data_IF_508546957358
#
_entry.id   IF_508546957358
#
_cell.length_a   1.000
_cell.length_b   1.000
_cell.length_c   1.000
_cell.angle_alpha   90.00
_cell.angle_beta   90.00
_cell.angle_gamma   90.00
#
_symmetry.space_group_name_H-M   'P 1'
#
loop_
_entity.id
_entity.type
_entity.pdbx_description
1 polymer ?
#
# COMPACT_ATOMS: atom_id res chain seq x y z
N UNK A 1 78.18 -27.52 23.95
CA UNK A 1 77.71 -26.94 22.91
C UNK A 1 76.03 -27.95 22.54
N UNK A 2 75.09 -27.09 23.50
CA UNK A 2 73.50 -27.61 23.16
C UNK A 2 72.82 -26.59 22.90
N UNK A 3 72.85 -26.02 21.77
CA UNK A 3 71.89 -24.95 21.39
C UNK A 3 70.36 -25.79 22.04
N UNK A 4 69.65 -24.19 22.84
CA UNK A 4 68.01 -24.58 23.20
C UNK A 4 67.30 -24.20 21.92
N UNK A 5 66.15 -24.97 21.62
CA UNK A 5 64.98 -24.48 20.28
C UNK A 5 64.20 -23.08 20.99
N UNK A 6 63.94 -22.16 20.48
CA UNK A 6 63.17 -21.21 20.30
C UNK A 6 62.24 -21.44 20.58
N UNK A 7 61.01 -20.63 21.37
CA UNK A 7 60.05 -21.14 21.69
C UNK A 7 59.06 -19.86 20.68
N UNK A 8 58.16 -20.33 19.68
CA UNK A 8 57.89 -19.34 19.15
C UNK A 8 56.01 -19.27 19.18
N UNK A 9 55.64 -18.00 19.83
CA UNK A 9 54.82 -17.18 20.84
C UNK A 9 53.74 -17.50 19.60
N UNK A 10 52.68 -18.46 19.64
CA UNK A 10 51.26 -18.23 18.29
C UNK A 10 50.67 -16.73 19.57
N UNK A 11 50.13 -15.87 18.62
CA UNK A 11 49.29 -15.05 19.00
C UNK A 11 48.28 -15.68 18.70
N UNK A 12 46.93 -15.76 19.23
CA UNK A 12 45.51 -16.06 19.21
C UNK A 12 45.05 -14.79 18.16
N UNK A 13 44.30 -14.60 17.44
CA UNK A 13 43.96 -13.60 17.20
C UNK A 13 42.68 -13.30 18.18
N UNK A 14 42.45 -11.70 18.38
CA UNK A 14 41.48 -11.36 19.23
C UNK A 14 40.55 -11.65 19.04
N UNK A 15 38.94 -11.57 19.02
CA UNK A 15 37.85 -11.68 18.57
C UNK A 15 37.40 -10.41 18.73
N UNK A 16 37.27 -9.58 18.15
CA UNK A 16 36.90 -7.94 18.42
C UNK A 16 35.39 -8.26 18.13
N UNK A 17 34.72 -8.35 18.86
CA UNK A 17 33.11 -8.74 18.82
C UNK A 17 32.50 -6.75 19.15
N UNK A 18 33.25 -6.29 17.66
CA UNK A 18 32.02 -4.64 17.82
C UNK A 18 31.02 -5.42 16.94
N UNK A 19 29.86 -5.14 18.06
CA UNK A 19 28.12 -5.15 17.11
C UNK A 19 28.08 -4.15 16.62
N UNK A 20 27.80 -4.21 15.55
CA UNK A 20 27.74 -2.94 14.30
C UNK A 20 26.35 -2.20 14.95
N UNK A 21 26.77 -1.65 15.09
CA UNK A 21 25.99 -0.24 15.64
C UNK A 21 25.41 0.07 13.92
N UNK A 22 24.18 -0.22 13.96
CA UNK A 22 23.32 0.10 13.15
C UNK A 22 22.75 1.49 13.19
N UNK A 23 23.25 2.52 13.00
CA UNK A 23 23.01 3.87 13.18
C UNK A 23 22.98 4.48 11.71
N UNK A 24 22.33 4.15 10.81
CA UNK A 24 21.85 4.53 9.47
C UNK A 24 20.58 5.30 9.51
N UNK A 25 20.49 6.36 9.30
CA UNK A 25 18.94 7.21 9.02
C UNK A 25 18.06 6.50 7.61
N UNK A 26 17.39 5.82 8.44
CA UNK A 26 16.93 4.33 6.78
C UNK A 26 15.97 5.68 5.63
N UNK A 27 17.07 6.59 5.21
CA UNK A 27 16.31 7.35 4.19
C UNK A 27 15.12 6.42 3.27
N UNK A 28 13.74 7.69 3.72
CA UNK A 28 12.59 6.90 3.51
C UNK A 28 12.71 6.79 1.68
N UNK A 29 12.87 5.57 0.97
CA UNK A 29 13.12 5.06 -0.40
C UNK A 29 11.65 4.96 -0.58
N UNK A 30 10.39 5.80 -0.76
CA UNK A 30 9.46 5.99 -1.47
C UNK A 30 9.96 5.99 -2.86
N UNK A 31 9.82 5.60 -3.89
CA UNK A 31 9.89 6.19 -5.19
C UNK A 31 8.44 6.63 -5.22
N UNK A 32 8.91 7.99 -5.75
CA UNK A 32 7.96 9.27 -5.88
C UNK A 32 6.73 8.39 -6.89
N UNK A 33 5.46 8.26 -5.63
CA UNK A 33 4.23 8.15 -6.98
C UNK A 33 4.11 9.39 -7.69
N UNK A 34 4.27 9.17 -8.89
CA UNK A 34 3.96 10.52 -9.85
C UNK A 34 2.48 11.04 -9.87
N UNK A 35 2.45 12.62 -9.21
CA UNK A 35 1.22 13.09 -8.72
C UNK A 35 0.74 13.00 -10.08
N UNK A 36 -0.57 12.55 -9.77
CA UNK A 36 -1.83 12.39 -10.16
C UNK A 36 -1.87 10.87 -10.94
N UNK A 37 -1.19 9.74 -10.39
CA UNK A 37 -1.23 8.70 -10.41
C UNK A 37 -1.88 7.87 -9.27
N UNK A 38 -2.14 8.74 -8.02
CA UNK A 38 -2.67 8.32 -6.43
C UNK A 38 -3.51 9.20 -6.09
N UNK A 39 -4.07 8.78 -5.00
CA UNK A 39 -5.25 9.26 -4.10
C UNK A 39 -5.49 9.25 -2.64
N UNK A 40 -5.43 10.39 -2.50
CA UNK A 40 -5.60 9.80 -0.80
C UNK A 40 -6.96 10.19 0.35
N UNK A 41 -7.08 8.92 1.12
CA UNK A 41 -7.93 8.79 2.18
C UNK A 41 -7.72 9.11 3.42
N UNK A 42 -7.60 10.12 4.19
CA UNK A 42 -7.36 10.14 5.72
C UNK A 42 -8.17 10.15 6.57
N UNK A 43 -8.37 9.87 7.49
CA UNK A 43 -8.81 9.52 8.91
C UNK A 43 -8.20 9.99 9.92
N UNK A 44 -8.79 10.13 11.32
CA UNK A 44 -7.69 10.26 12.40
C UNK A 44 -7.24 9.03 12.65
N UNK A 45 -7.55 8.23 12.26
CA UNK A 45 -7.15 6.44 12.35
C UNK A 45 -6.32 5.71 11.06
N UNK A 46 -6.14 6.67 10.14
CA UNK A 46 -5.55 5.51 8.84
C UNK A 46 -5.61 6.89 7.88
N UNK A 47 -3.79 7.06 7.80
CA UNK A 47 -3.49 7.26 6.22
C UNK A 47 -3.08 6.62 5.04
N UNK A 48 -4.11 6.49 4.23
CA UNK A 48 -4.24 5.77 2.77
C UNK A 48 -3.81 6.24 2.12
N UNK A 49 -3.00 5.73 1.12
CA UNK A 49 -3.05 6.02 -0.38
C UNK A 49 -3.22 5.21 -1.56
N UNK A 50 -4.17 5.25 -2.42
CA UNK A 50 -4.72 5.18 -3.29
C UNK A 50 -4.61 5.29 -5.02
N UNK A 51 -3.68 4.02 -5.73
CA UNK A 51 -3.10 4.11 -7.06
C UNK A 51 -4.27 4.59 -7.85
N UNK A 52 -4.19 5.15 -9.04
CA UNK A 52 -5.30 5.52 -10.08
C UNK A 52 -5.44 4.07 -10.92
N UNK A 53 -4.18 3.18 -10.83
CA UNK A 53 -3.72 1.64 -11.97
C UNK A 53 -4.60 0.67 -11.00
N UNK A 54 -5.98 0.02 -10.98
CA UNK A 54 -6.38 -0.84 -10.37
C UNK A 54 -7.68 -0.01 -8.88
N UNK A 55 -7.11 1.05 -8.32
CA UNK A 55 -7.21 1.51 -7.40
C UNK A 55 -7.24 0.70 -5.93
N UNK A 56 -5.85 0.12 -6.50
CA UNK A 56 -5.17 -0.36 -4.92
C UNK A 56 -4.43 0.78 -4.42
N UNK A 57 -4.82 -0.13 -2.73
CA UNK A 57 -4.07 0.52 -1.86
C UNK A 57 -2.69 0.49 -1.67
N UNK A 58 -1.68 1.49 -1.69
CA UNK A 58 -0.40 1.19 -1.87
C UNK A 58 0.57 1.97 -0.48
N UNK A 59 -0.37 2.19 0.36
CA UNK A 59 0.40 2.80 1.16
C UNK A 59 -0.80 2.93 2.53
N UNK A 60 -0.93 2.33 3.25
CA UNK A 60 -1.51 2.70 4.88
C UNK A 60 -0.57 2.79 5.68
N UNK A 61 -0.81 4.42 6.56
CA UNK A 61 -0.44 4.22 8.18
C UNK A 61 -1.27 4.72 9.17
N UNK A 62 -0.93 4.47 10.22
CA UNK A 62 -1.26 4.58 11.28
C UNK A 62 -1.18 5.57 12.35
N UNK A 63 -1.43 6.77 12.10
CA UNK A 63 -1.13 8.01 12.58
C UNK A 63 -0.47 8.14 14.07
N UNK A 64 -2.22 7.68 14.73
CA UNK A 64 -1.84 7.38 16.04
C UNK A 64 -0.81 6.70 16.68
N UNK A 65 -0.18 5.55 16.29
CA UNK A 65 1.30 5.01 16.59
C UNK A 65 2.05 4.85 16.09
N UNK A 66 3.39 5.47 16.28
CA UNK A 66 4.52 5.50 16.10
C UNK A 66 5.09 4.19 15.83
N UNK A 67 6.39 4.34 14.91
CA UNK A 67 7.38 2.95 15.01
C UNK A 67 8.17 2.85 16.31
N UNK A 68 7.93 4.08 16.83
CA UNK A 68 8.92 4.09 18.04
C UNK A 68 8.53 5.40 19.00
N UNK A 69 8.70 5.24 20.37
CA UNK A 69 7.97 6.28 21.47
C UNK A 69 9.27 7.40 20.93
N UNK A 70 10.09 6.70 20.39
CA UNK A 70 10.78 8.39 20.53
C UNK A 70 10.87 9.15 19.36
N UNK A 71 10.28 8.36 18.32
CA UNK A 71 9.95 9.06 17.09
C UNK A 71 8.76 9.38 16.75
N UNK A 72 8.26 9.94 17.02
CA UNK A 72 6.05 9.86 17.37
C UNK A 72 5.96 10.61 16.00
N UNK A 73 6.47 11.41 14.98
CA UNK A 73 6.50 11.92 13.68
C UNK A 73 6.34 10.68 12.56
N UNK A 74 6.77 9.36 13.16
CA UNK A 74 7.19 8.31 11.98
C UNK A 74 5.38 7.65 12.60
N UNK A 75 5.06 7.53 11.53
CA UNK A 75 3.78 6.61 12.15
C UNK A 75 3.59 4.81 11.30
N UNK A 76 3.40 4.13 11.94
CA UNK A 76 3.60 2.48 11.53
C UNK A 76 2.91 2.41 10.68
N UNK A 77 3.23 1.56 9.66
CA UNK A 77 3.25 1.59 8.52
C UNK A 77 2.13 -0.04 8.06
N UNK A 78 1.29 0.00 7.72
CA UNK A 78 0.64 -1.27 7.29
C UNK A 78 0.93 -1.83 6.12
N UNK A 79 0.70 -1.32 5.35
CA UNK A 79 0.64 -1.23 3.90
C UNK A 79 1.84 -0.21 2.80
N UNK A 80 3.24 -0.82 2.51
CA UNK A 80 3.50 -0.02 1.77
C UNK A 80 4.03 -0.70 0.68
N UNK A 81 4.77 0.23 -0.53
CA UNK A 81 5.40 -0.21 -2.23
C UNK A 81 6.14 1.06 -2.55
N UNK A 82 7.18 -0.17 -1.92
CA UNK A 82 8.88 0.71 -2.02
C UNK A 82 10.34 0.01 -2.49
N UNK A 83 11.14 0.20 -2.88
CA UNK A 83 12.25 -0.73 -3.62
C UNK A 83 12.42 -1.84 -2.62
N UNK A 84 12.32 -1.61 -1.26
CA UNK A 84 12.85 -2.58 -0.19
C UNK A 84 11.83 -3.91 0.10
N UNK A 85 10.64 -3.05 0.09
CA UNK A 85 9.06 -3.88 0.42
C UNK A 85 7.98 -3.79 -0.53
N UNK A 86 7.47 -4.82 -1.49
CA UNK A 86 6.12 -4.63 -1.79
C UNK A 86 4.83 -5.14 -0.98
N UNK A 87 4.24 -4.56 -0.15
CA UNK A 87 2.98 -4.87 0.69
C UNK A 87 1.77 -4.04 0.29
N UNK A 88 1.07 -4.64 -0.25
CA UNK A 88 -0.24 -3.48 -0.89
C UNK A 88 -1.65 -4.68 -0.59
N UNK A 89 -2.56 -4.23 -0.71
CA UNK A 89 -4.04 -4.56 -1.17
C UNK A 89 -4.51 -4.17 -2.18
N UNK A 90 -4.82 -4.82 -2.69
CA UNK A 90 -5.52 -5.31 -4.53
C UNK A 90 -6.88 -5.76 -4.18
N UNK A 91 -7.70 -5.02 -5.16
CA UNK A 91 -9.56 -5.45 -5.33
C UNK A 91 -9.84 -5.20 -6.86
N UNK A 92 -10.70 -5.64 -7.36
CA UNK A 92 -11.00 -5.57 -8.90
C UNK A 92 -12.43 -6.07 -8.99
N UNK A 93 -12.60 -6.12 -10.61
CA UNK A 93 -13.33 -6.63 -11.11
C UNK A 93 -13.50 -7.70 -12.27
N UNK A 94 -13.27 -9.15 -12.35
CA UNK A 94 -12.62 -9.94 -13.36
C UNK A 94 -14.11 -11.02 -13.75
N UNK A 95 -13.75 -11.73 -14.89
CA UNK A 95 -14.65 -12.22 -15.19
C UNK A 95 -14.77 -12.10 -17.09
N UNK A 96 -15.88 -12.38 -17.40
CA UNK A 96 -15.98 -12.08 -18.94
C UNK A 96 -15.93 -10.90 -19.67
N UNK A 97 -16.92 -9.90 -18.39
CA UNK A 97 -17.02 -8.54 -19.00
C UNK A 97 -16.62 -7.46 -17.66
N UNK A 98 -15.48 -7.98 -16.69
CA UNK A 98 -14.65 -7.48 -16.03
C UNK A 98 -13.81 -6.59 -16.71
N UNK A 99 -13.50 -5.29 -15.84
CA UNK A 99 -12.67 -4.36 -16.18
C UNK A 99 -11.33 -4.63 -15.76
N UNK A 100 -10.64 -5.66 -15.16
CA UNK A 100 -9.50 -6.28 -14.66
C UNK A 100 -9.40 -7.39 -15.01
N UNK A 101 -7.92 -7.32 -16.16
CA UNK A 101 -7.17 -8.65 -16.59
C UNK A 101 -5.89 -8.69 -15.82
N UNK A 102 -5.46 -10.01 -16.12
CA UNK A 102 -4.16 -10.27 -15.71
C UNK A 102 -2.98 -9.32 -16.45
N UNK A 103 -3.28 -8.91 -17.47
CA UNK A 103 -2.09 -8.35 -18.07
C UNK A 103 -2.67 -6.42 -17.77
N UNK A 104 -3.49 -5.83 -17.33
CA UNK A 104 -4.37 -4.76 -17.48
C UNK A 104 -5.24 -4.19 -16.24
N UNK A 105 -4.92 -3.73 -15.51
CA UNK A 105 -5.62 -3.13 -14.40
C UNK A 105 -6.52 -1.82 -15.19
N UNK A 106 -7.87 -2.01 -14.77
CA UNK A 106 -8.64 -0.70 -14.53
C UNK A 106 -7.98 0.39 -14.43
N UNK A 107 -7.89 1.33 -14.89
CA UNK A 107 -7.70 2.93 -14.41
C UNK A 107 -8.91 3.52 -14.55
N UNK A 108 -8.53 4.28 -13.41
CA UNK A 108 -9.61 5.38 -12.06
C UNK A 108 -9.60 6.44 -12.41
N UNK A 109 -10.13 7.77 -12.32
CA UNK A 109 -10.52 8.73 -11.92
C UNK A 109 -10.60 9.29 -10.58
N UNK A 110 -10.37 10.11 -9.41
CA UNK A 110 -11.10 10.55 -8.45
C UNK A 110 -12.48 11.26 -8.92
N UNK A 111 -13.40 11.24 -7.90
CA UNK A 111 -14.57 11.72 -8.35
C UNK A 111 -14.55 12.74 -7.12
N UNK A 112 -13.55 12.69 -5.78
CA UNK A 112 -13.61 13.15 -4.64
C UNK A 112 -13.64 12.47 -3.45
N UNK A 113 -13.02 13.07 -2.32
CA UNK A 113 -13.48 12.72 -1.06
C UNK A 113 -15.20 13.01 -0.40
N UNK A 114 -15.75 12.26 -0.19
CA UNK A 114 -17.14 13.21 0.81
C UNK A 114 -17.35 13.14 1.63
N UNK A 115 -17.45 13.65 3.26
CA UNK A 115 -18.14 12.78 4.35
C UNK A 115 -19.66 12.43 4.82
N UNK A 116 -19.78 11.21 5.19
CA UNK A 116 -20.75 11.04 5.24
C UNK A 116 -21.68 11.24 7.01
N UNK A 117 -22.81 11.04 6.50
CA UNK A 117 -23.67 11.99 8.13
C UNK A 117 -23.17 11.00 9.29
N UNK A 118 -22.33 9.77 9.20
CA UNK A 118 -21.97 8.68 10.30
C UNK A 118 -20.34 9.66 10.62
N UNK A 119 -20.15 10.68 10.15
CA UNK A 119 -18.44 11.24 10.47
C UNK A 119 -17.51 10.19 9.30
N UNK A 120 -18.10 9.03 8.78
CA UNK A 120 -16.91 8.36 8.01
C UNK A 120 -16.84 9.09 6.63
N UNK A 121 -15.86 8.57 6.11
CA UNK A 121 -14.87 9.32 4.54
C UNK A 121 -14.88 8.51 3.90
N UNK A 122 -15.59 8.63 2.48
CA UNK A 122 -15.79 8.01 1.06
C UNK A 122 -15.02 8.78 0.21
N UNK A 123 -13.64 7.90 -0.74
CA UNK A 123 -13.32 7.66 -1.81
C UNK A 123 -13.98 7.43 -2.88
N UNK A 124 -14.75 8.32 -3.83
CA UNK A 124 -14.95 7.82 -4.97
C UNK A 124 -14.08 8.28 -6.22
N UNK A 125 -14.02 6.53 -6.69
CA UNK A 125 -13.13 6.57 -7.94
C UNK A 125 -13.80 5.90 -9.09
N UNK A 126 -14.09 6.73 -10.46
CA UNK A 126 -15.14 6.49 -11.47
C UNK A 126 -13.74 5.33 -12.13
N UNK A 127 -14.03 4.52 -12.93
CA UNK A 127 -13.50 4.31 -13.63
C UNK A 127 -13.64 4.55 -14.96
N UNK A 128 -12.19 4.82 -16.06
CA UNK A 128 -12.20 5.51 -16.86
C UNK A 128 -12.58 5.69 -18.65
N UNK A 129 -12.95 4.50 -18.32
CA UNK A 129 -14.04 3.24 -19.53
C UNK A 129 -15.58 3.97 -19.06
N UNK A 130 -15.67 4.82 -18.19
CA UNK A 130 -17.10 4.60 -17.77
C UNK A 130 -17.91 5.54 -19.00
N UNK A 131 -17.39 6.27 -19.86
CA UNK A 131 -18.01 7.31 -20.78
C UNK A 131 -17.81 6.60 -22.04
N UNK A 132 -16.91 5.35 -22.40
CA UNK A 132 -16.81 4.58 -23.54
C UNK A 132 -17.82 3.54 -23.84
N UNK A 133 -18.37 2.79 -22.52
CA UNK A 133 -18.94 1.72 -22.06
C UNK A 133 -20.27 1.74 -21.71
N UNK A 134 -20.75 0.77 -22.07
CA UNK A 134 -21.84 0.43 -21.47
C UNK A 134 -22.15 0.11 -19.97
N UNK A 135 -21.01 -0.27 -19.63
CA UNK A 135 -21.04 -0.60 -17.91
C UNK A 135 -19.84 0.50 -17.78
N UNK A 136 -20.66 0.99 -16.62
CA UNK A 136 -20.07 1.75 -15.72
C UNK A 136 -19.86 1.60 -14.12
N UNK A 137 -18.60 1.99 -13.86
CA UNK A 137 -18.11 1.12 -12.87
C UNK A 137 -17.76 2.34 -11.87
N UNK A 138 -17.95 2.35 -10.25
CA UNK A 138 -17.46 3.31 -9.50
C UNK A 138 -16.85 2.37 -8.57
N UNK A 139 -15.86 2.03 -7.72
CA UNK A 139 -15.15 1.96 -6.28
C UNK A 139 -15.06 2.86 -5.37
N UNK A 140 -15.71 2.55 -4.45
CA UNK A 140 -15.80 3.09 -3.04
C UNK A 140 -14.84 2.83 -2.14
N UNK A 141 -14.42 3.33 -1.39
CA UNK A 141 -13.47 3.20 -0.34
C UNK A 141 -13.90 4.23 1.17
N UNK A 142 -14.41 3.91 1.60
CA UNK A 142 -15.16 4.54 3.18
C UNK A 142 -14.13 4.19 4.50
N UNK A 143 -13.28 4.53 4.80
CA UNK A 143 -12.81 4.75 5.82
C UNK A 143 -13.01 5.73 7.73
N UNK A 144 -13.36 5.33 8.68
CA UNK A 144 -13.92 5.75 9.84
C UNK A 144 -12.76 6.02 10.59
N UNK A 145 -12.90 7.54 11.62
CA UNK A 145 -11.88 8.34 12.56
C UNK A 145 -11.44 7.19 13.58
N UNK A 146 -12.19 6.38 14.24
CA UNK A 146 -11.93 5.36 15.07
C UNK A 146 -11.99 4.18 14.90
N UNK A 147 -11.67 3.39 13.43
CA UNK A 147 -11.42 2.10 13.11
C UNK A 147 -10.65 2.04 12.15
N UNK A 148 -9.76 1.02 11.74
CA UNK A 148 -8.79 0.92 11.32
C UNK A 148 -9.30 -0.10 10.29
N UNK A 149 -10.80 -0.62 9.96
CA UNK A 149 -10.96 -1.24 8.91
C UNK A 149 -11.33 -0.27 7.59
N UNK A 150 -11.35 -0.53 6.08
CA UNK A 150 -11.33 0.26 5.22
C UNK A 150 -12.33 -0.67 4.32
N UNK A 151 -13.87 -0.15 4.21
CA UNK A 151 -14.68 -1.17 3.38
C UNK A 151 -14.64 -0.62 1.82
N UNK A 152 -14.48 -1.95 0.97
CA UNK A 152 -14.11 -1.11 -0.50
C UNK A 152 -15.22 -1.75 -1.12
N UNK A 153 -16.42 -0.99 -1.75
CA UNK A 153 -17.11 -1.46 -2.48
C UNK A 153 -17.17 -1.29 -3.87
N UNK A 154 -17.81 -1.91 -4.86
CA UNK A 154 -18.12 -1.61 -6.18
C UNK A 154 -19.29 -0.85 -6.19
N UNK A 155 -19.80 -0.04 -7.12
CA UNK A 155 -21.41 0.06 -7.86
C UNK A 155 -21.00 0.13 -8.99
N UNK A 156 -21.50 -0.83 -9.70
CA UNK A 156 -21.73 -1.29 -11.59
C UNK A 156 -23.23 -0.62 -12.38
N UNK A 157 -23.50 -0.30 -12.84
CA UNK A 157 -24.65 0.05 -13.40
C UNK A 157 -24.25 -0.33 -15.05
N UNK A 158 -25.01 -1.11 -15.35
CA UNK A 158 -25.20 -1.78 -16.56
C UNK A 158 -26.20 -1.41 -17.52
N UNK A 159 -25.87 -0.28 -18.14
CA UNK A 159 -26.44 0.46 -19.20
C UNK A 159 -26.98 0.02 -20.71
N UNK A 160 -26.49 -1.17 -21.13
CA UNK A 160 -26.69 -2.18 -21.83
C UNK A 160 -27.66 -3.32 -22.03
N UNK A 161 -28.39 -3.89 -23.26
CA UNK A 161 -29.16 -4.50 -23.09
C UNK A 161 -29.14 -6.20 -23.17
N UNK A 162 -27.85 -6.51 -22.13
CA UNK A 162 -26.94 -7.61 -22.22
C UNK A 162 -27.29 -7.94 -21.06
N UNK A 163 -26.68 -8.81 -20.56
CA UNK A 163 -26.57 -9.32 -19.04
C UNK A 163 -25.39 -9.41 -19.04
N UNK A 164 -24.38 -8.98 -18.30
CA UNK A 164 -22.74 -8.93 -17.58
C UNK A 164 -22.61 -9.46 -16.95
N UNK A 165 -21.30 -10.25 -16.67
CA UNK A 165 -20.99 -11.00 -15.53
C UNK A 165 -19.51 -10.96 -15.46
N UNK A 166 -19.29 -10.55 -13.88
CA UNK A 166 -17.97 -9.79 -13.43
C UNK A 166 -18.08 -10.12 -11.78
N UNK A 167 -17.18 -10.68 -11.24
CA UNK A 167 -16.83 -11.21 -10.30
C UNK A 167 -15.60 -10.21 -9.50
N UNK A 168 -15.93 -10.02 -8.52
CA UNK A 168 -15.50 -9.69 -7.71
C UNK A 168 -14.09 -10.33 -6.66
N UNK A 169 -12.78 -9.66 -6.96
CA UNK A 169 -11.33 -10.06 -6.28
C UNK A 169 -10.78 -9.13 -5.01
N UNK A 170 -10.44 -9.50 -4.03
CA UNK A 170 -9.60 -8.80 -2.93
C UNK A 170 -8.24 -9.81 -2.57
N UNK A 171 -7.06 -9.22 -2.74
CA UNK A 171 -6.12 -9.87 -2.48
C UNK A 171 -5.06 -9.23 -1.29
N UNK A 172 -4.11 -9.77 -0.40
CA UNK A 172 -3.10 -8.51 -0.13
C UNK A 172 -1.60 -8.99 -0.83
N UNK A 173 -0.80 -8.85 -1.62
CA UNK A 173 0.29 -8.95 -2.43
C UNK A 173 1.11 -8.43 -1.81
N UNK A 174 2.24 -9.60 -1.60
CA UNK A 174 3.91 -9.51 -1.05
C UNK A 174 4.67 -9.40 -2.43
#
# INVERSE_FOLDING_TARGET
>A
EQTAPQSTSTTAPALDGGIPSVSTPQKDLTLPISEGDSYTLNTDALELVITANGGDIVSASLPKFPVRIDTPNQPFRLLENNALRRYVAQSGLIGRDGIDTSNNRARYVSQGVSTNPDGSKTLTLAWAGNQTSALRVYKLFTAYDERYDVDVTFDIVNDSNSVMSVTSFAQLKR
#
